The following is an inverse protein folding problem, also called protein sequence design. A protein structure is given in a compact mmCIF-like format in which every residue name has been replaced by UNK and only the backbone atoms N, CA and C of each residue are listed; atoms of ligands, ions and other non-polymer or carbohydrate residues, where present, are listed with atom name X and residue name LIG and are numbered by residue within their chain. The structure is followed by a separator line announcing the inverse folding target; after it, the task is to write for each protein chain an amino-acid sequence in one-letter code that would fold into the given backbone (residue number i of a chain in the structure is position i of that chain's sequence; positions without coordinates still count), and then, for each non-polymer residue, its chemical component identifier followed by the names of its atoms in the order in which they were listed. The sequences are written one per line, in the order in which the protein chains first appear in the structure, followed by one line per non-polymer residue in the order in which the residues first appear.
data_IF_274946787648
#
_entry.id   IF_274946787648
#
_cell.length_a   1.000
_cell.length_b   1.000
_cell.length_c   1.000
_cell.angle_alpha   90.00
_cell.angle_beta   90.00
_cell.angle_gamma   90.00
#
_symmetry.space_group_name_H-M   'P 1'
#
loop_
_entity.id
_entity.type
_entity.pdbx_description
1 polymer ?
#
# COMPACT_ATOMS: atom_id res chain seq x y z
N UNK A 1 35.28 -27.85 7.03
CA UNK A 1 34.11 -27.43 5.85
C UNK A 1 32.94 -28.56 5.85
N UNK A 2 32.80 -29.29 6.48
CA UNK A 2 31.84 -30.72 6.45
C UNK A 2 30.78 -30.38 7.44
N UNK A 3 31.30 -30.41 8.77
CA UNK A 3 30.50 -30.22 9.66
C UNK A 3 29.38 -28.52 9.95
N UNK A 4 29.66 -27.51 9.45
CA UNK A 4 28.70 -26.72 9.18
C UNK A 4 27.61 -26.91 8.54
N UNK A 5 27.74 -27.99 7.44
CA UNK A 5 26.64 -28.14 6.90
C UNK A 5 25.84 -28.57 7.42
N UNK A 6 26.26 -29.49 8.34
CA UNK A 6 25.42 -31.15 9.33
C UNK A 6 24.76 -29.74 9.74
N UNK A 7 25.25 -28.85 10.62
CA UNK A 7 24.60 -28.43 12.08
C UNK A 7 23.51 -27.53 11.64
N UNK A 8 23.58 -27.30 10.23
CA UNK A 8 22.66 -25.98 9.81
C UNK A 8 21.46 -27.12 9.11
N UNK A 9 21.49 -28.38 8.67
CA UNK A 9 20.63 -29.07 7.77
C UNK A 9 19.68 -29.50 9.16
N UNK A 10 20.80 -29.86 10.33
CA UNK A 10 19.89 -30.58 12.00
C UNK A 10 19.09 -29.35 12.03
N UNK A 11 19.41 -28.27 11.84
CA UNK A 11 18.24 -27.09 12.47
C UNK A 11 17.31 -26.76 11.71
N UNK A 12 17.45 -26.82 10.68
CA UNK A 12 16.81 -26.85 9.18
C UNK A 12 15.50 -28.13 9.67
N UNK A 13 15.46 -29.50 9.98
CA UNK A 13 15.03 -30.56 9.93
C UNK A 13 13.93 -30.31 11.17
N UNK A 14 15.21 -29.76 12.50
CA UNK A 14 14.20 -29.80 13.95
C UNK A 14 13.30 -28.21 13.76
N UNK A 15 13.39 -27.16 12.80
CA UNK A 15 12.29 -26.29 12.46
C UNK A 15 10.82 -26.85 11.98
N UNK A 16 11.78 -27.70 10.89
CA UNK A 16 10.57 -27.89 9.51
C UNK A 16 9.58 -28.71 11.08
N UNK A 17 10.17 -29.80 12.24
CA UNK A 17 9.60 -31.08 12.97
C UNK A 17 8.72 -30.17 13.74
N UNK A 18 9.54 -28.87 14.28
CA UNK A 18 8.36 -27.59 14.99
C UNK A 18 7.01 -26.97 14.44
N UNK A 19 7.50 -26.51 13.48
CA UNK A 19 6.21 -26.61 12.10
C UNK A 19 5.32 -27.67 11.99
N UNK A 20 5.51 -28.55 11.84
CA UNK A 20 4.64 -29.58 11.60
C UNK A 20 4.12 -30.35 12.75
N UNK A 21 4.26 -30.15 13.60
CA UNK A 21 4.02 -30.44 15.10
C UNK A 21 2.93 -29.56 15.58
N UNK A 22 3.08 -27.74 15.38
CA UNK A 22 2.56 -27.15 15.56
C UNK A 22 0.82 -27.02 14.90
N UNK A 23 1.36 -27.10 13.81
CA UNK A 23 0.73 -27.40 12.55
C UNK A 23 -0.69 -28.60 12.61
N UNK A 24 0.12 -29.35 12.71
CA UNK A 24 -0.59 -30.90 13.15
C UNK A 24 -1.86 -30.50 14.40
N UNK A 25 -1.29 -29.80 15.47
CA UNK A 25 -2.31 -29.48 16.70
C UNK A 25 -2.66 -28.65 16.43
N UNK A 26 -2.97 -27.73 15.30
CA UNK A 26 -4.38 -26.42 14.81
C UNK A 26 -5.14 -27.56 13.88
N UNK A 27 -4.76 -28.31 12.95
CA UNK A 27 -5.00 -29.01 11.95
C UNK A 27 -5.91 -30.31 12.15
N UNK A 28 -5.70 -30.36 13.35
CA UNK A 28 -6.28 -31.94 14.18
C UNK A 28 -7.61 -31.51 14.42
N UNK A 29 -7.83 -29.96 14.84
CA UNK A 29 -9.01 -29.18 15.51
C UNK A 29 -9.97 -29.34 14.05
N UNK A 30 -9.71 -28.93 13.65
CA UNK A 30 -10.57 -28.82 12.13
C UNK A 30 -10.63 -30.75 11.06
N UNK A 31 -12.12 -30.72 11.75
CA UNK A 31 -12.90 -32.11 11.44
C UNK A 31 -12.13 -32.55 9.69
N UNK A 32 -12.29 -31.84 8.72
CA UNK A 32 -11.61 -32.29 7.29
C UNK A 32 -10.17 -32.60 7.29
N UNK A 33 -9.57 -31.94 8.02
CA UNK A 33 -7.97 -32.30 7.88
C UNK A 33 -7.63 -33.71 9.05
N UNK A 34 -8.36 -34.23 10.04
CA UNK A 34 -8.76 -34.86 10.61
C UNK A 34 -8.37 -36.52 10.33
N UNK A 35 -9.69 -36.48 9.34
CA UNK A 35 -9.58 -37.38 8.70
C UNK A 35 -8.87 -37.70 7.34
N UNK A 36 -8.36 -36.76 6.63
CA UNK A 36 -7.80 -36.68 6.06
C UNK A 36 -6.18 -37.20 6.45
N UNK A 37 -5.53 -36.74 7.39
CA UNK A 37 -4.47 -37.17 8.26
C UNK A 37 -4.42 -38.83 8.53
N UNK A 38 -6.03 -39.31 8.99
CA UNK A 38 -6.22 -40.49 9.33
C UNK A 38 -6.14 -41.07 8.73
N UNK A 39 -6.75 -40.91 7.37
CA UNK A 39 -6.70 -42.10 6.21
C UNK A 39 -5.20 -42.06 5.16
N UNK A 40 -4.23 -40.81 5.48
CA UNK A 40 -2.98 -40.97 5.21
C UNK A 40 -2.17 -41.90 5.75
N UNK A 41 -2.70 -41.70 6.99
CA UNK A 41 -1.91 -43.01 8.12
C UNK A 41 -2.14 -44.07 7.56
N UNK A 42 -3.56 -44.68 7.84
CA UNK A 42 -3.94 -45.65 7.83
C UNK A 42 -3.66 -46.52 6.18
N UNK A 43 -3.20 -45.65 5.40
CA UNK A 43 -3.13 -46.14 3.96
C UNK A 43 -1.70 -45.99 3.77
N UNK A 44 -0.15 -45.75 4.54
CA UNK A 44 1.26 -45.82 4.79
C UNK A 44 1.75 -45.03 3.92
N UNK A 45 0.95 -43.97 3.57
CA UNK A 45 1.21 -42.50 3.12
C UNK A 45 1.43 -41.13 3.95
N UNK A 46 1.87 -41.76 5.42
CA UNK A 46 2.65 -41.03 6.22
C UNK A 46 3.54 -39.67 5.76
N UNK A 47 4.35 -40.01 5.41
CA UNK A 47 5.61 -39.62 3.90
C UNK A 47 4.76 -38.02 2.95
N UNK A 48 3.65 -38.41 2.71
CA UNK A 48 3.25 -37.25 2.30
C UNK A 48 2.69 -35.67 3.10
N UNK A 49 2.50 -36.08 4.20
CA UNK A 49 2.40 -35.20 5.36
C UNK A 49 3.34 -34.38 5.53
N UNK A 50 4.68 -34.43 5.83
CA UNK A 50 5.30 -33.18 5.27
C UNK A 50 5.98 -32.66 4.17
N UNK A 51 5.59 -33.56 2.61
CA UNK A 51 5.57 -33.04 1.47
C UNK A 51 4.42 -31.71 1.33
N UNK A 52 2.98 -32.10 1.92
CA UNK A 52 1.90 -30.89 1.91
C UNK A 52 2.51 -29.90 2.31
N UNK A 53 2.77 -30.26 3.95
CA UNK A 53 2.86 -29.23 4.41
C UNK A 53 4.39 -28.37 4.10
N UNK A 54 5.21 -28.34 3.21
CA UNK A 54 6.19 -27.71 2.57
C UNK A 54 5.87 -27.04 1.59
N UNK A 55 5.02 -27.47 0.76
CA UNK A 55 4.16 -27.63 -0.81
C UNK A 55 3.29 -25.97 -0.18
N UNK A 56 2.69 -26.44 0.79
CA UNK A 56 1.63 -25.61 1.70
C UNK A 56 2.62 -24.33 2.21
N UNK A 57 3.58 -24.08 3.03
CA UNK A 57 4.45 -23.01 3.38
C UNK A 57 4.97 -22.62 2.15
N UNK A 58 5.43 -22.83 1.06
CA UNK A 58 6.06 -22.16 0.02
C UNK A 58 4.87 -21.57 -0.58
N UNK A 59 3.45 -22.32 -1.21
CA UNK A 59 2.54 -21.21 -1.12
C UNK A 59 2.56 -20.18 -0.69
N UNK A 60 2.28 -20.42 0.76
CA UNK A 60 1.71 -19.07 1.49
C UNK A 60 3.19 -18.26 1.71
N UNK A 61 3.92 -18.33 1.59
CA UNK A 61 5.89 -17.21 1.44
C UNK A 61 5.66 -16.59 0.11
N UNK A 62 5.34 -17.38 -1.31
CA UNK A 62 5.02 -17.01 -1.93
C UNK A 62 3.60 -15.98 -2.09
N UNK A 63 3.00 -16.26 -1.67
CA UNK A 63 1.99 -15.46 -2.00
C UNK A 63 1.94 -14.14 -0.74
N UNK A 64 2.44 -13.83 0.08
CA UNK A 64 3.15 -13.02 1.22
C UNK A 64 4.21 -11.88 0.17
N UNK A 65 5.02 -12.69 -0.41
CA UNK A 65 6.28 -11.97 -0.99
C UNK A 65 5.19 -11.34 -1.94
N UNK A 66 4.70 -12.09 -3.32
CA UNK A 66 3.59 -11.18 -4.35
C UNK A 66 2.71 -9.87 -3.73
N UNK A 67 2.24 -10.42 -2.48
CA UNK A 67 1.39 -9.02 -1.99
C UNK A 67 2.66 -8.15 -1.55
N UNK A 68 3.35 -8.19 -1.18
CA UNK A 68 4.38 -7.23 -0.49
C UNK A 68 4.90 -6.27 -2.26
N UNK A 69 4.62 -6.85 -2.78
CA UNK A 69 5.47 -6.48 -4.23
C UNK A 69 4.03 -5.90 -4.98
N UNK A 70 3.31 -6.27 -4.67
CA UNK A 70 2.20 -5.22 -5.50
C UNK A 70 1.65 -4.50 -4.85
N UNK A 71 1.81 -4.18 -3.03
CA UNK A 71 1.29 -3.48 -2.56
C UNK A 71 2.61 -2.25 -2.76
N UNK A 72 3.78 -2.50 -2.63
CA UNK A 72 4.97 -1.52 -2.85
C UNK A 72 4.74 -0.86 -4.45
N UNK A 73 4.19 -1.47 -5.17
CA UNK A 73 4.06 -1.23 -6.79
C UNK A 73 2.87 -0.02 -6.60
N UNK A 74 1.80 -0.84 -6.18
CA UNK A 74 0.50 0.93 -6.10
C UNK A 74 1.01 1.96 -5.00
N UNK A 75 1.71 1.90 -4.14
CA UNK A 75 2.47 3.02 -3.24
C UNK A 75 3.24 3.60 -4.02
N UNK A 76 4.47 3.60 -4.84
CA UNK A 76 5.32 3.87 -6.08
C UNK A 76 4.24 4.43 -7.02
N UNK A 77 3.35 4.00 -7.71
CA UNK A 77 2.35 4.73 -8.53
C UNK A 77 1.60 5.78 -8.10
N UNK A 78 1.44 5.64 -6.63
CA UNK A 78 0.67 6.90 -5.96
C UNK A 78 1.10 7.85 -5.81
N UNK A 79 2.59 7.65 -4.87
CA UNK A 79 3.44 8.54 -4.85
C UNK A 79 4.14 9.14 -6.10
N UNK A 80 4.26 8.51 -7.51
CA UNK A 80 4.66 8.98 -8.71
C UNK A 80 3.40 10.21 -9.49
N UNK A 81 2.08 9.39 -9.23
CA UNK A 81 0.94 10.45 -9.50
C UNK A 81 0.92 11.75 -8.47
N UNK A 82 1.24 11.86 -7.09
CA UNK A 82 1.08 12.48 -6.53
C UNK A 82 1.88 13.87 -6.90
N UNK A 83 3.30 13.17 -6.88
CA UNK A 83 4.57 14.31 -7.77
C UNK A 83 4.04 15.12 -8.85
N UNK A 84 3.43 14.05 -9.67
CA UNK A 84 3.30 14.73 -11.07
C UNK A 84 1.94 15.82 -10.92
N UNK A 85 1.11 15.61 -10.31
CA UNK A 85 0.14 16.93 -9.84
C UNK A 85 0.58 17.80 -8.92
N UNK A 86 1.83 17.35 -8.17
CA UNK A 86 2.41 18.53 -7.25
C UNK A 86 2.73 19.47 -8.61
N UNK A 87 3.86 19.07 -9.46
CA UNK A 87 4.29 19.52 -9.97
C UNK A 87 4.25 20.29 -11.29
N UNK A 88 2.53 20.08 -11.65
CA UNK A 88 1.80 20.77 -12.71
C UNK A 88 1.29 22.02 -11.62
N UNK A 89 0.96 21.74 -10.79
CA UNK A 89 0.37 22.73 -9.85
C UNK A 89 0.65 23.63 -9.40
N UNK A 90 2.50 23.61 -9.22
CA UNK A 90 3.46 24.25 -8.64
C UNK A 90 4.12 25.18 -10.26
N UNK A 91 3.89 24.58 -10.94
CA UNK A 91 4.23 25.07 -12.15
C UNK A 91 2.63 26.18 -12.90
N UNK A 92 1.63 25.84 -12.73
CA UNK A 92 0.77 27.13 -12.70
C UNK A 92 0.81 27.92 -11.79
N UNK A 93 0.93 27.77 -10.25
CA UNK A 93 1.25 28.41 -9.22
C UNK A 93 2.36 29.79 -9.82
N UNK A 94 3.18 29.39 -10.17
CA UNK A 94 4.36 29.88 -10.38
C UNK A 94 4.14 31.02 -11.53
N UNK A 95 3.47 30.45 -13.27
CA UNK A 95 2.73 31.28 -13.92
C UNK A 95 1.59 32.64 -13.14
N UNK A 96 1.05 31.85 -12.68
CA UNK A 96 -0.16 32.75 -11.67
C UNK A 96 0.30 33.81 -10.63
N UNK A 97 1.34 33.38 -10.63
CA UNK A 97 2.09 34.49 -9.95
C UNK A 97 2.89 35.51 -10.48
N UNK A 98 3.02 35.57 -11.45
CA UNK A 98 3.78 36.37 -12.89
C UNK A 98 2.51 36.95 -13.52
N UNK A 99 1.48 36.04 -13.64
CA UNK A 99 0.11 36.62 -14.14
C UNK A 99 -0.18 38.13 -13.16
N UNK A 100 -0.18 37.49 -12.08
CA UNK A 100 -0.82 38.61 -11.18
C UNK A 100 0.13 40.00 -11.10
N UNK A 101 1.70 39.82 -11.39
CA UNK A 101 2.26 40.59 -11.15
C UNK A 101 2.14 42.02 -12.51
N UNK A 102 1.81 41.10 -13.82
CA UNK A 102 1.45 41.67 -14.72
C UNK A 102 0.09 42.46 -14.92
N UNK A 103 -0.88 41.86 -14.27
CA UNK A 103 -2.42 42.58 -14.04
C UNK A 103 -1.88 43.70 -13.22
N UNK A 104 -1.17 43.97 -12.13
CA UNK A 104 -0.57 45.03 -11.14
C UNK A 104 -0.38 46.15 -11.66
N UNK A 105 1.02 45.91 -12.71
CA UNK A 105 1.29 46.50 -13.56
C UNK A 105 0.51 47.63 -15.03
N UNK A 106 -0.27 46.83 -14.98
CA UNK A 106 -1.34 46.88 -16.18
C UNK A 106 -2.47 48.00 -15.55
N UNK A 107 -2.57 47.98 -14.64
CA UNK A 107 -3.80 48.70 -13.23
C UNK A 107 -4.86 47.95 -14.34
N UNK A 108 -4.96 46.69 -14.09
CA UNK A 108 -6.51 46.13 -14.53
C UNK A 108 -7.22 46.03 -12.94
N UNK A 109 -8.28 45.60 -12.90
CA UNK A 109 -9.83 45.90 -12.01
C UNK A 109 -8.85 45.02 -10.91
N UNK A 110 -8.65 45.76 -9.32
CA UNK A 110 -8.73 45.55 -8.09
C UNK A 110 -8.82 44.21 -8.20
N UNK A 111 -10.63 44.24 -8.13
CA UNK A 111 -11.40 42.61 -7.94
C UNK A 111 -10.96 41.73 -8.65
N UNK A 112 -10.55 41.48 -9.88
CA UNK A 112 -9.98 40.25 -10.94
C UNK A 112 -8.27 39.78 -10.77
N UNK A 113 -7.87 40.68 -10.11
CA UNK A 113 -6.38 40.29 -9.27
C UNK A 113 -7.13 40.15 -7.73
N UNK A 114 -7.49 40.14 -6.78
CA UNK A 114 -7.86 39.76 -5.87
C UNK A 114 -8.18 38.46 -5.62
N UNK A 115 -9.08 38.01 -6.82
CA UNK A 115 -9.48 36.63 -7.26
C UNK A 115 -8.87 36.05 -7.73
N UNK A 116 -7.74 36.50 -8.57
CA UNK A 116 -6.63 36.12 -8.56
C UNK A 116 -5.82 35.40 -7.89
N UNK A 117 -5.25 36.08 -7.34
CA UNK A 117 -4.35 36.10 -5.73
C UNK A 117 -5.34 35.21 -4.76
N UNK A 118 -6.41 34.82 -4.26
CA UNK A 118 -7.08 33.92 -4.35
C UNK A 118 -7.08 32.87 -4.62
N UNK A 119 -7.23 32.85 -5.75
CA UNK A 119 -6.70 30.88 -6.84
C UNK A 119 -5.52 30.80 -6.20
N UNK A 120 -4.93 31.48 -6.17
CA UNK A 120 -3.27 31.48 -6.04
C UNK A 120 -2.72 30.75 -4.78
N UNK A 121 -3.43 31.82 -3.97
CA UNK A 121 -3.72 30.81 -2.07
C UNK A 121 -3.95 29.35 -2.07
N UNK A 122 -5.44 29.47 -3.03
CA UNK A 122 -5.87 27.81 -3.07
C UNK A 122 -5.00 26.43 -3.62
N UNK A 123 -4.46 27.29 -4.98
CA UNK A 123 -3.27 26.20 -5.43
C UNK A 123 -2.12 25.93 -4.06
N UNK A 124 -1.95 27.22 -3.34
CA UNK A 124 -0.75 26.68 -2.39
C UNK A 124 -1.36 25.32 -1.59
N UNK A 125 -2.12 26.02 -1.22
CA UNK A 125 -3.34 25.25 -0.08
C UNK A 125 -3.23 23.39 -0.41
N UNK A 126 -3.12 23.19 -1.64
CA UNK A 126 -3.61 22.20 -2.68
C UNK A 126 -2.55 21.38 -2.66
N UNK A 127 -1.05 22.51 -2.98
CA UNK A 127 -0.02 21.81 -3.58
C UNK A 127 0.06 20.98 -1.59
N UNK A 128 -0.04 21.70 -0.91
CA UNK A 128 0.46 21.57 0.97
C UNK A 128 0.07 20.80 1.07
N UNK A 129 -1.47 19.81 0.80
CA UNK A 129 -1.91 19.45 1.23
C UNK A 129 -1.58 17.92 0.39
N UNK A 130 -1.28 17.75 -0.70
CA UNK A 130 -0.82 16.73 -1.47
C UNK A 130 0.32 16.23 -0.71
N UNK A 131 1.47 17.46 -0.38
CA UNK A 131 2.36 16.58 -0.13
C UNK A 131 2.41 16.06 2.01
N UNK A 132 1.56 16.04 2.24
CA UNK A 132 1.31 15.74 3.61
C UNK A 132 0.66 14.14 3.20
N UNK A 133 0.11 14.05 1.73
CA UNK A 133 -0.62 12.26 1.95
C UNK A 133 0.20 11.29 1.86
N UNK A 134 0.51 10.27 2.88
CA UNK A 134 1.26 9.12 2.95
C UNK A 134 0.71 8.45 2.88
N UNK A 135 0.71 8.17 1.47
CA UNK A 135 0.28 6.47 1.07
C UNK A 135 0.17 5.10 1.72
N UNK A 136 0.55 5.09 3.05
CA UNK A 136 0.54 3.63 3.73
C UNK A 136 -0.51 4.12 4.57
N UNK A 137 -0.84 4.97 5.39
CA UNK A 137 -1.56 5.55 6.08
C UNK A 137 -3.26 6.27 5.72
N UNK A 138 -3.62 6.41 4.56
CA UNK A 138 -4.73 6.64 4.26
C UNK A 138 -5.64 5.95 4.12
N UNK A 139 -6.74 6.18 5.17
CA UNK A 139 -7.54 5.61 5.35
C UNK A 139 -8.78 6.05 4.20
N UNK A 140 -9.42 5.41 3.43
CA UNK A 140 -10.10 5.54 2.21
C UNK A 140 -11.17 6.68 2.46
N UNK A 141 -11.85 6.84 3.41
CA UNK A 141 -12.69 7.55 4.16
C UNK A 141 -12.00 9.24 4.68
N UNK A 142 -10.81 9.09 4.81
CA UNK A 142 -10.07 10.46 5.40
C UNK A 142 -9.57 11.31 3.86
N UNK A 143 -9.69 10.52 2.59
CA UNK A 143 -8.87 10.88 1.79
C UNK A 143 -10.48 11.56 1.16
N UNK A 144 -11.64 10.45 0.90
CA UNK A 144 -12.89 10.76 0.56
C UNK A 144 -13.28 12.46 1.07
N UNK A 145 -13.11 12.32 2.65
CA UNK A 145 -13.80 13.22 3.16
C UNK A 145 -12.78 14.79 2.82
N UNK A 146 -11.28 14.75 2.51
CA UNK A 146 -10.87 15.47 2.22
C UNK A 146 -11.01 16.09 0.83
N UNK A 147 -11.26 15.18 -0.34
CA UNK A 147 -11.57 15.89 -1.64
C UNK A 147 -12.96 16.29 -1.51
N UNK A 148 -14.04 15.91 -0.88
CA UNK A 148 -14.90 16.41 -1.00
C UNK A 148 -15.26 17.62 -0.18
N UNK A 149 -14.11 18.18 0.29
CA UNK A 149 -14.58 19.37 0.92
C UNK A 149 -14.36 20.25 -0.18
N UNK A 150 -13.25 19.87 -1.39
CA UNK A 150 -13.04 20.44 -2.66
C UNK A 150 -13.95 20.58 -2.94
N UNK A 151 -15.09 19.32 -3.58
CA UNK A 151 -15.77 19.34 -4.47
C UNK A 151 -17.38 20.12 -3.86
N UNK A 152 -17.62 20.25 -2.23
CA UNK A 152 -18.77 20.91 -1.65
C UNK A 152 -18.57 22.66 -1.77
N UNK A 153 -17.43 23.61 -2.17
CA UNK A 153 -17.30 24.90 -2.55
C UNK A 153 -17.74 24.72 -4.01
N UNK A 154 -18.26 24.06 -4.85
CA UNK A 154 -18.39 24.45 -6.26
C UNK A 154 -20.49 24.05 -6.27
N UNK A 155 -20.40 23.78 -4.82
CA UNK A 155 -22.54 23.38 -5.26
C UNK A 155 -23.07 24.50 -4.18
N UNK A 156 -22.13 25.82 -3.13
CA UNK A 156 -22.75 26.43 -2.31
C UNK A 156 -22.56 27.72 -2.74
N UNK A 157 -21.45 28.28 -4.21
CA UNK A 157 -21.85 29.58 -4.75
C UNK A 157 -22.67 29.38 -6.01
N UNK A 158 -23.99 28.62 -5.97
CA UNK A 158 -25.20 28.84 -7.61
C UNK A 158 -26.09 29.46 -6.53
#
# INVERSE_FOLDING_TARGET
MKFFNNNLSIKIIFLIGALTVLFLNHALNIYPFRELFRYLVDTEYYWLVPTFTIIFIGFLLFYISMRKKVVNGKIEMFNATIRTVQDVLQNSYSSLQLLILDMKDENVDPVIVHKTEKNLEEMHKAIKTLAGIDPENIKLEELNKKLSIIRMRDTVTK
#
